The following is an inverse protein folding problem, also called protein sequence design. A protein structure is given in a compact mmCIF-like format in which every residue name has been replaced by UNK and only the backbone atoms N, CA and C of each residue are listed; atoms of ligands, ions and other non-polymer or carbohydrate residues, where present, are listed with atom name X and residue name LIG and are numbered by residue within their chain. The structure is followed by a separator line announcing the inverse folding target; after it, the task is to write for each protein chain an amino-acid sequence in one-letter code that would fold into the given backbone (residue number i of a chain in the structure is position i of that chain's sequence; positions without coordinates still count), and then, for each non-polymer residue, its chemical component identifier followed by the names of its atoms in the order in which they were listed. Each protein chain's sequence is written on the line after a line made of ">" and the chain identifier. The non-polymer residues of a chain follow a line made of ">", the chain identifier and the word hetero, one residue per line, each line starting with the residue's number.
data_IF_418477336163
#
_entry.id   IF_418477336163
#
_cell.length_a   1.000
_cell.length_b   1.000
_cell.length_c   1.000
_cell.angle_alpha   90.00
_cell.angle_beta   90.00
_cell.angle_gamma   90.00
#
_symmetry.space_group_name_H-M   'P 1'
#
loop_
_entity.id
_entity.type
_entity.pdbx_description
1 polymer ?
#
# COMPACT_ATOMS: atom_id res chain seq x y z
N UNK A 1 23.40 -7.07 17.60
CA UNK A 1 24.58 -6.54 16.64
C UNK A 1 24.93 -5.40 16.36
N UNK A 2 26.18 -5.42 16.34
CA UNK A 2 27.35 -3.94 15.75
C UNK A 2 27.56 -3.21 14.69
N UNK A 3 26.68 -2.17 14.52
CA UNK A 3 26.55 -1.90 12.76
C UNK A 3 28.34 -1.04 12.61
N UNK A 4 28.59 -1.43 11.55
CA UNK A 4 30.15 -0.47 11.61
C UNK A 4 29.63 1.01 10.89
N UNK A 5 30.77 1.84 10.32
CA UNK A 5 30.47 3.12 9.92
C UNK A 5 30.23 3.26 8.99
N UNK A 6 29.93 2.31 7.85
CA UNK A 6 28.97 2.42 6.47
C UNK A 6 27.71 1.45 6.65
N UNK A 7 27.29 1.36 7.74
CA UNK A 7 25.90 0.52 7.85
C UNK A 7 25.04 1.07 8.46
N UNK A 8 23.34 0.85 8.39
CA UNK A 8 22.51 1.08 9.00
C UNK A 8 21.39 0.31 9.31
N UNK A 9 20.45 0.30 9.88
CA UNK A 9 19.45 -0.59 10.39
C UNK A 9 18.39 -0.25 8.98
N UNK A 10 18.14 -1.17 8.74
CA UNK A 10 16.66 -1.11 7.52
C UNK A 10 15.97 -0.01 8.10
N UNK A 11 15.33 0.87 7.11
CA UNK A 11 14.16 1.24 8.08
C UNK A 11 12.61 0.44 8.21
N UNK A 12 11.94 1.16 8.53
CA UNK A 12 10.77 0.27 9.32
C UNK A 12 9.45 1.07 8.95
N UNK A 13 8.46 0.35 8.09
CA UNK A 13 7.10 0.98 7.44
C UNK A 13 6.01 0.27 8.39
N UNK A 14 5.74 1.51 9.56
CA UNK A 14 5.00 1.14 10.70
C UNK A 14 3.53 1.09 10.02
N UNK A 15 2.54 1.72 9.33
CA UNK A 15 1.85 1.65 8.52
C UNK A 15 1.73 1.67 6.79
N UNK A 16 1.38 0.38 6.33
CA UNK A 16 1.60 0.31 5.03
C UNK A 16 -0.13 -0.63 4.57
N UNK A 17 0.05 -0.19 2.98
CA UNK A 17 -1.42 -0.81 2.18
C UNK A 17 -0.44 -1.05 0.91
N UNK A 18 -0.23 -2.51 1.02
CA UNK A 18 0.40 -3.26 0.20
C UNK A 18 -0.60 -3.38 -0.96
N UNK A 19 -1.97 -3.89 -0.95
CA UNK A 19 -3.26 -4.00 -1.77
C UNK A 19 -3.39 -3.01 -2.80
N UNK A 20 -2.70 -1.80 -2.50
CA UNK A 20 -3.11 -0.55 -3.36
C UNK A 20 -1.94 0.13 -4.35
N UNK A 21 -0.48 -0.91 -4.14
CA UNK A 21 0.32 0.03 -5.31
C UNK A 21 -0.33 -0.32 -6.42
N UNK A 22 -0.64 -0.77 -6.98
CA UNK A 22 -1.30 -0.59 -8.46
C UNK A 22 -2.22 0.74 -8.46
N UNK A 23 -2.77 1.06 -7.75
CA UNK A 23 -3.72 1.96 -7.85
C UNK A 23 -2.95 3.77 -8.61
N UNK A 24 -1.79 3.84 -8.82
CA UNK A 24 -1.24 4.98 -9.15
C UNK A 24 -1.72 5.43 -10.39
N UNK A 25 -2.36 6.70 -11.16
CA UNK A 25 -2.54 7.06 -12.25
C UNK A 25 -4.44 6.62 -12.44
N UNK A 26 -4.83 5.99 -11.36
CA UNK A 26 -6.02 6.21 -10.94
C UNK A 26 -7.17 6.81 -11.64
N UNK A 27 -8.10 6.90 -12.16
CA UNK A 27 -9.02 8.11 -12.18
C UNK A 27 -9.47 9.00 -10.72
N UNK A 28 -9.66 10.36 -10.98
CA UNK A 28 -10.33 10.92 -9.63
C UNK A 28 -11.53 10.78 -9.79
N UNK A 29 -11.86 10.64 -8.52
CA UNK A 29 -13.59 10.63 -8.64
C UNK A 29 -14.83 11.37 -8.98
N UNK A 30 -15.91 11.49 -9.19
CA UNK A 30 -16.67 12.63 -9.63
C UNK A 30 -16.60 13.58 -9.13
N UNK A 31 -16.73 13.79 -7.69
CA UNK A 31 -16.73 14.47 -6.34
C UNK A 31 -15.38 14.50 -5.62
N UNK A 32 -15.60 15.94 -4.87
CA UNK A 32 -14.53 16.11 -4.44
C UNK A 32 -15.14 15.51 -2.93
N UNK A 33 -14.04 14.39 -2.14
CA UNK A 33 -14.12 14.26 -1.19
C UNK A 33 -14.27 15.14 -0.02
N UNK A 34 -15.59 15.12 0.82
CA UNK A 34 -15.42 15.71 2.12
C UNK A 34 -15.30 15.62 3.58
N UNK A 35 -15.47 14.11 3.35
CA UNK A 35 -15.44 13.80 4.56
C UNK A 35 -14.17 11.97 4.16
N UNK A 36 -13.94 11.59 5.62
CA UNK A 36 -12.92 10.13 5.53
C UNK A 36 -14.38 9.12 4.89
N UNK A 37 -15.48 9.48 5.00
CA UNK A 37 -16.43 8.42 4.63
C UNK A 37 -16.77 8.72 2.80
N UNK A 38 -15.95 9.39 2.54
CA UNK A 38 -16.42 9.95 0.76
C UNK A 38 -15.25 9.12 0.92
N UNK A 39 -13.99 9.76 1.08
CA UNK A 39 -13.13 9.01 0.61
C UNK A 39 -13.30 7.76 0.13
N UNK A 40 -13.74 7.03 1.54
CA UNK A 40 -14.19 5.21 1.18
C UNK A 40 -14.62 5.08 0.03
N UNK A 41 -15.77 5.70 0.09
CA UNK A 41 -16.99 5.21 -1.05
C UNK A 41 -16.32 5.84 -2.54
N UNK A 42 -15.84 7.17 -2.60
CA UNK A 42 -15.30 7.26 -3.89
C UNK A 42 -14.81 6.80 -4.32
N UNK A 43 -13.59 6.67 -3.54
CA UNK A 43 -11.82 5.76 -3.87
C UNK A 43 -11.02 4.39 -3.38
N UNK A 44 -11.46 4.11 -2.44
CA UNK A 44 -11.16 3.22 -1.26
C UNK A 44 -12.04 1.77 -2.15
N UNK A 45 -13.30 1.86 -1.72
CA UNK A 45 -14.06 1.10 -2.23
C UNK A 45 -14.63 0.92 -3.06
N UNK A 46 -13.82 1.86 -4.00
CA UNK A 46 -13.87 1.63 -5.68
C UNK A 46 -12.87 0.46 -6.16
N UNK A 47 -11.58 0.93 -5.34
CA UNK A 47 -10.03 0.04 -5.84
C UNK A 47 -10.19 -1.27 -5.59
N UNK A 48 -10.77 -1.16 -4.13
CA UNK A 48 -11.62 -2.68 -3.43
C UNK A 48 -12.03 -3.84 -4.18
N UNK A 49 -13.12 -3.32 -5.10
CA UNK A 49 -13.65 -3.95 -6.06
C UNK A 49 -13.44 -4.23 -7.32
N UNK A 50 -12.43 -3.57 -7.27
CA UNK A 50 -11.57 -3.87 -8.74
C UNK A 50 -10.56 -4.78 -8.62
N UNK A 51 -10.64 -5.01 -7.31
CA UNK A 51 -8.91 -5.68 -7.15
C UNK A 51 -9.53 -7.40 -7.36
N UNK A 52 -8.62 -8.13 -7.68
CA UNK A 52 -8.90 -9.96 -7.92
C UNK A 52 -7.39 -10.22 -6.85
N UNK A 53 -7.43 -11.74 -7.34
CA UNK A 53 -6.31 -12.37 -6.39
C UNK A 53 -4.90 -11.85 -6.54
N UNK A 54 -4.81 -12.07 -8.79
CA UNK A 54 -4.27 -11.77 -9.47
C UNK A 54 -3.39 -10.24 -9.30
N UNK A 55 -4.34 -9.19 -9.09
CA UNK A 55 -4.55 -7.75 -8.99
C UNK A 55 -3.02 -7.48 -7.54
N UNK A 56 -3.89 -8.27 -6.60
CA UNK A 56 -3.74 -7.67 -5.12
C UNK A 56 -2.12 -8.39 -5.17
N UNK A 57 -1.19 -9.88 -5.82
CA UNK A 57 -0.50 -10.62 -5.80
C UNK A 57 0.51 -9.70 -6.23
N UNK A 58 0.25 -9.01 -7.65
CA UNK A 58 1.19 -7.95 -8.02
C UNK A 58 1.31 -6.64 -7.36
N UNK A 59 0.18 -5.81 -6.86
CA UNK A 59 0.44 -5.03 -6.36
C UNK A 59 1.16 -5.12 -5.13
N UNK A 60 1.55 -6.01 -4.03
CA UNK A 60 2.16 -6.54 -3.30
C UNK A 60 3.64 -6.60 -3.55
N UNK A 61 3.86 -7.68 -4.76
CA UNK A 61 5.21 -7.54 -5.38
C UNK A 61 5.79 -6.45 -5.63
N UNK A 62 4.93 -4.73 -6.03
CA UNK A 62 5.82 -3.80 -6.62
C UNK A 62 5.71 -3.06 -5.25
N UNK A 63 5.02 -3.00 -4.22
CA UNK A 63 5.21 -3.01 -3.24
C UNK A 63 6.03 -2.73 -2.30
N UNK A 64 6.57 -4.05 -2.08
CA UNK A 64 7.27 -4.89 -1.68
C UNK A 64 8.84 -4.68 -2.39
N UNK A 65 9.19 -4.55 -3.75
CA UNK A 65 9.76 -4.02 -4.29
C UNK A 65 10.77 -2.83 -4.24
N UNK A 66 9.47 -1.77 -4.11
CA UNK A 66 9.80 -0.34 -3.78
C UNK A 66 10.36 -0.25 -2.34
N UNK A 67 9.50 -0.77 -1.19
CA UNK A 67 10.30 -0.64 -0.25
C UNK A 67 12.05 -1.16 -0.09
N UNK A 68 12.09 -2.20 -1.10
CA UNK A 68 13.01 -2.49 -0.74
C UNK A 68 14.37 -1.69 -1.15
N UNK A 69 14.03 -1.08 -2.32
CA UNK A 69 14.91 0.31 -3.15
C UNK A 69 15.00 0.89 -1.96
N UNK A 70 13.89 1.49 -1.41
CA UNK A 70 14.05 2.45 -0.36
C UNK A 70 14.50 2.61 1.05
N UNK A 71 15.17 1.30 1.35
CA UNK A 71 16.06 0.77 1.86
C UNK A 71 15.08 0.20 3.25
N UNK A 72 13.83 -0.30 3.08
CA UNK A 72 12.69 -0.46 3.98
C UNK A 72 12.55 -1.86 4.01
N UNK A 73 13.04 -2.44 5.54
CA UNK A 73 13.42 -3.67 5.42
C UNK A 73 12.46 -4.72 6.36
N UNK A 74 11.62 -3.88 7.03
CA UNK A 74 10.38 -4.59 7.89
C UNK A 74 8.61 -3.28 7.60
N UNK A 75 7.62 -4.02 6.94
CA UNK A 75 6.41 -3.41 6.87
C UNK A 75 5.29 -3.93 7.36
N UNK A 76 4.82 -2.99 8.48
CA UNK A 76 3.25 -3.44 9.03
C UNK A 76 2.54 -2.85 7.91
N UNK A 77 2.08 -4.27 7.65
CA UNK A 77 0.50 -3.55 6.15
C UNK A 77 -0.79 -4.24 7.23
N UNK A 78 -1.62 -3.60 6.46
CA UNK A 78 -3.05 -3.46 7.02
C UNK A 78 -3.63 -3.84 5.70
N UNK A 79 -4.22 -5.00 5.89
CA UNK A 79 -5.25 -5.92 5.01
C UNK A 79 -6.06 -6.11 5.54
N UNK A 80 -7.36 -6.35 4.55
CA UNK A 80 -8.89 -6.76 4.96
C UNK A 80 -8.73 -7.96 4.43
N UNK A 81 -9.30 -9.04 5.59
CA UNK A 81 -9.12 -10.40 5.33
C UNK A 81 -10.60 -10.99 5.00
N UNK A 82 -11.75 -10.32 4.91
CA UNK A 82 -12.87 -10.96 4.66
C UNK A 82 -13.11 -10.11 3.14
N UNK A 83 -14.29 -10.73 2.59
CA UNK A 83 -15.03 -10.07 1.33
C UNK A 83 -16.06 -8.40 1.41
N UNK A 84 -15.97 -7.95 0.65
CA UNK A 84 -16.61 -6.49 0.49
C UNK A 84 -18.17 -6.64 0.13
#
# INVERSE_FOLDING_TARGET
>A
MDLNANQTFGLVCAHHHLYSSLARGMPSPDKIPNSFGDILNLVWWKLDRALDLETIEWSAKLGALEALESGTTCIIAVSYTHLR
#
